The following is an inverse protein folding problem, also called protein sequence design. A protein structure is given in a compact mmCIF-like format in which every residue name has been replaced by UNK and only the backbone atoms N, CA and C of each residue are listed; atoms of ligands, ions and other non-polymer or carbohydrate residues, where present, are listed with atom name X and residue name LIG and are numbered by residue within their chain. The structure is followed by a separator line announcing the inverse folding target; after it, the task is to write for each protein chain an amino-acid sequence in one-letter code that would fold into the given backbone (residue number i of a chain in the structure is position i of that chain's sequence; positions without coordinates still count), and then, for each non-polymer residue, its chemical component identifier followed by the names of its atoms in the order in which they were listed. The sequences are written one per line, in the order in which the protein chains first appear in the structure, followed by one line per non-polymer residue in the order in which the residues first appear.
data_IF_912387518612
#
_entry.id   IF_912387518612
#
_cell.length_a   1.000
_cell.length_b   1.000
_cell.length_c   1.000
_cell.angle_alpha   90.00
_cell.angle_beta   90.00
_cell.angle_gamma   90.00
#
_symmetry.space_group_name_H-M   'P 1'
#
loop_
_entity.id
_entity.type
_entity.pdbx_description
1 polymer ?
#
# COMPACT_ATOMS: atom_id res chain seq x y z
N UNK A 1 101.22 16.59 -35.19
CA UNK A 1 99.75 16.17 -36.31
C UNK A 1 99.04 14.95 -35.24
N UNK A 2 97.54 15.93 -34.46
CA UNK A 2 96.37 15.13 -34.66
C UNK A 2 95.38 16.64 -34.13
N UNK A 3 94.65 16.73 -34.81
CA UNK A 3 93.69 17.93 -34.65
C UNK A 3 93.00 17.73 -33.38
N UNK A 4 92.57 18.49 -33.00
CA UNK A 4 91.65 18.46 -30.99
C UNK A 4 90.97 19.33 -31.55
N UNK A 5 89.31 18.39 -31.80
CA UNK A 5 88.71 19.40 -31.71
C UNK A 5 87.57 19.66 -30.07
N UNK A 6 87.34 20.66 -29.98
CA UNK A 6 86.72 20.98 -28.77
C UNK A 6 85.07 20.84 -29.15
N UNK A 7 84.52 19.70 -28.18
CA UNK A 7 82.74 20.14 -27.80
C UNK A 7 82.42 21.34 -27.31
N UNK A 8 81.05 21.81 -27.66
CA UNK A 8 80.74 23.19 -27.61
C UNK A 8 79.79 22.85 -25.73
N UNK A 9 79.71 23.54 -25.13
CA UNK A 9 78.96 23.34 -23.73
C UNK A 9 77.68 22.99 -23.86
N UNK A 10 77.23 22.45 -23.06
CA UNK A 10 76.00 21.68 -23.12
C UNK A 10 74.88 22.34 -22.16
N UNK A 11 73.37 22.90 -22.71
CA UNK A 11 72.72 23.58 -22.18
C UNK A 11 72.53 23.26 -20.52
N UNK A 12 72.36 24.27 -20.01
CA UNK A 12 71.92 24.36 -18.35
C UNK A 12 70.92 23.76 -17.79
N UNK A 13 71.00 23.67 -17.14
CA UNK A 13 69.43 23.00 -16.82
C UNK A 13 68.37 24.12 -16.66
N UNK A 14 66.93 23.37 -16.97
CA UNK A 14 65.86 24.17 -17.08
C UNK A 14 64.94 24.53 -15.73
N UNK A 15 64.25 25.84 -15.92
CA UNK A 15 63.82 25.87 -14.42
C UNK A 15 62.35 25.22 -14.01
N UNK A 16 62.38 24.82 -12.61
CA UNK A 16 61.84 23.96 -12.12
C UNK A 16 60.10 24.58 -12.42
N UNK A 17 59.16 23.97 -13.21
CA UNK A 17 57.37 24.48 -12.87
C UNK A 17 57.09 24.55 -11.66
N UNK A 18 56.69 25.87 -11.33
CA UNK A 18 55.93 26.42 -10.33
C UNK A 18 55.24 25.62 -9.36
N UNK A 19 54.62 25.66 -8.45
CA UNK A 19 53.16 24.75 -8.00
C UNK A 19 51.91 25.02 -9.14
N UNK A 20 51.41 23.96 -9.16
CA UNK A 20 50.18 23.75 -9.93
C UNK A 20 49.48 24.15 -9.19
N UNK A 21 48.10 25.30 -9.78
CA UNK A 21 47.08 25.78 -9.25
C UNK A 21 46.20 23.98 -8.62
N UNK A 22 45.71 25.02 -7.48
CA UNK A 22 45.22 23.77 -6.20
C UNK A 22 43.47 24.07 -7.47
N UNK A 23 43.40 22.65 -7.23
CA UNK A 23 42.18 22.52 -7.98
C UNK A 23 40.94 22.85 -7.03
N UNK A 24 40.30 23.88 -7.92
CA UNK A 24 38.90 24.65 -7.37
C UNK A 24 38.23 23.73 -6.76
N UNK A 25 37.29 24.32 -5.45
CA UNK A 25 36.71 22.94 -4.59
C UNK A 25 35.60 22.86 -5.52
N UNK A 26 35.69 21.60 -5.81
CA UNK A 26 34.07 21.11 -5.87
C UNK A 26 33.06 21.56 -5.46
N UNK A 27 32.10 22.38 -5.21
CA UNK A 27 31.04 22.89 -4.68
C UNK A 27 30.45 21.98 -3.96
N UNK A 28 30.15 21.16 -2.64
CA UNK A 28 30.07 20.47 -2.03
C UNK A 28 28.33 20.21 -2.23
N UNK A 29 28.01 19.12 -2.65
CA UNK A 29 26.00 19.19 -2.77
C UNK A 29 25.48 19.84 -1.27
N UNK A 30 24.91 20.85 -1.77
CA UNK A 30 24.29 21.67 -0.79
C UNK A 30 23.28 20.63 0.36
N UNK A 31 23.29 21.18 1.60
CA UNK A 31 22.81 20.48 2.48
C UNK A 31 21.13 19.68 2.16
N UNK A 32 21.08 18.57 2.21
CA UNK A 32 19.68 17.76 2.16
C UNK A 32 18.80 18.70 3.35
N UNK A 33 17.72 19.67 3.28
CA UNK A 33 16.82 19.89 3.44
C UNK A 33 16.91 19.41 5.25
N UNK A 34 16.80 20.43 6.14
CA UNK A 34 16.66 19.67 7.76
C UNK A 34 15.42 19.17 8.06
N UNK A 35 15.47 18.36 9.37
CA UNK A 35 13.84 17.28 9.32
C UNK A 35 12.89 18.54 9.39
N UNK A 36 13.01 19.57 9.89
CA UNK A 36 12.09 20.29 10.67
C UNK A 36 11.48 21.36 9.25
N UNK A 37 11.96 20.96 7.86
CA UNK A 37 11.63 21.57 6.44
C UNK A 37 10.71 20.29 5.73
N UNK A 38 11.06 19.56 6.07
CA UNK A 38 10.13 18.68 5.93
C UNK A 38 8.60 18.06 6.53
N UNK A 39 8.68 18.59 7.70
CA UNK A 39 7.42 17.95 8.70
C UNK A 39 6.62 19.25 8.18
N UNK A 40 7.21 20.66 7.34
CA UNK A 40 6.40 21.85 7.37
C UNK A 40 5.66 21.35 5.17
N UNK A 41 6.85 20.86 4.98
CA UNK A 41 6.28 20.25 3.72
C UNK A 41 5.05 19.78 3.82
N UNK A 42 4.91 18.36 4.71
CA UNK A 42 4.33 17.31 4.63
C UNK A 42 2.62 17.64 5.36
N UNK A 43 2.92 19.05 6.84
CA UNK A 43 1.73 19.87 6.80
C UNK A 43 0.88 20.65 5.72
N UNK A 44 1.79 21.13 4.92
CA UNK A 44 1.25 22.15 3.42
C UNK A 44 0.78 21.54 2.52
N UNK A 45 1.46 20.17 2.25
CA UNK A 45 0.55 19.14 0.86
C UNK A 45 -0.46 18.91 2.38
N UNK A 46 -0.71 18.11 3.41
CA UNK A 46 -1.95 17.67 4.12
C UNK A 46 -3.02 18.73 4.23
N UNK A 47 -2.87 20.08 4.03
CA UNK A 47 -3.93 21.31 4.39
C UNK A 47 -4.49 21.37 2.97
N UNK A 48 -3.09 21.57 1.92
CA UNK A 48 -3.38 21.44 0.45
C UNK A 48 -4.58 20.76 0.01
N UNK A 49 -4.32 19.51 0.43
CA UNK A 49 -5.00 17.91 -0.07
C UNK A 49 -6.28 17.92 0.69
N UNK A 50 -6.38 17.94 1.83
CA UNK A 50 -8.02 18.24 2.34
C UNK A 50 -8.48 19.61 2.04
N UNK A 51 -8.03 20.30 1.06
CA UNK A 51 -9.48 21.68 0.85
C UNK A 51 -9.27 21.57 -0.77
N UNK A 52 -8.74 20.35 -1.19
CA UNK A 52 -8.78 20.07 -2.42
C UNK A 52 -8.76 20.98 -3.58
N UNK A 53 -7.31 21.48 -2.69
CA UNK A 53 -6.70 22.65 -3.63
C UNK A 53 -5.00 21.85 -4.59
N UNK A 54 -5.81 21.42 -5.70
CA UNK A 54 -4.75 20.83 -6.45
C UNK A 54 -3.55 21.41 -7.25
N UNK A 55 -3.92 23.52 -7.30
CA UNK A 55 -2.63 23.86 -7.68
C UNK A 55 -2.13 23.80 -6.70
N UNK A 56 -2.04 24.10 -5.44
CA UNK A 56 -1.19 24.43 -4.49
C UNK A 56 -0.49 23.33 -3.95
N UNK A 57 -0.95 21.81 -3.91
CA UNK A 57 -0.47 20.93 -4.36
C UNK A 57 0.56 20.52 -5.16
N UNK A 58 0.17 20.74 -6.43
CA UNK A 58 0.96 20.44 -7.71
C UNK A 58 2.39 21.52 -7.70
N UNK A 59 2.00 22.78 -6.86
CA UNK A 59 3.09 23.98 -7.28
C UNK A 59 4.19 23.38 -5.97
N UNK A 60 3.49 22.97 -4.72
CA UNK A 60 4.17 22.81 -3.84
C UNK A 60 5.39 21.63 -4.31
N UNK A 61 4.98 20.53 -4.95
CA UNK A 61 6.00 19.78 -5.04
C UNK A 61 6.60 20.45 -6.52
N UNK A 62 6.15 20.80 -7.46
CA UNK A 62 7.57 21.61 -8.31
C UNK A 62 8.51 22.45 -7.34
N UNK A 63 8.22 23.41 -6.49
CA UNK A 63 9.16 23.78 -5.79
C UNK A 63 9.76 22.92 -5.13
N UNK A 64 9.43 21.99 -4.44
CA UNK A 64 10.24 20.94 -3.52
C UNK A 64 11.33 20.32 -4.75
N UNK A 65 11.02 20.10 -5.74
CA UNK A 65 11.87 19.74 -6.95
C UNK A 65 12.87 20.79 -6.94
N UNK A 66 12.25 21.80 -7.87
CA UNK A 66 13.03 22.76 -7.97
C UNK A 66 14.36 22.98 -6.54
N UNK A 67 14.04 23.41 -5.63
CA UNK A 67 14.94 23.30 -4.25
C UNK A 67 15.82 22.03 -4.13
N UNK A 68 15.95 21.14 -5.26
CA UNK A 68 16.47 20.25 -5.42
C UNK A 68 16.26 18.75 -4.23
N UNK A 69 15.75 18.98 -3.81
CA UNK A 69 14.60 17.96 -3.12
C UNK A 69 14.48 16.31 -4.24
N UNK A 70 15.03 15.47 -3.96
CA UNK A 70 15.15 14.30 -5.09
C UNK A 70 13.84 14.06 -5.19
N UNK A 71 13.10 13.20 -5.82
CA UNK A 71 11.61 13.22 -6.48
C UNK A 71 11.26 12.08 -5.78
N UNK A 72 12.25 11.24 -5.53
CA UNK A 72 11.87 9.87 -4.23
C UNK A 72 11.40 10.73 -2.84
N UNK A 73 12.44 11.23 -2.76
CA UNK A 73 11.99 12.27 -1.07
C UNK A 73 10.62 12.78 -1.63
N UNK A 74 10.15 13.68 -2.36
CA UNK A 74 8.97 13.94 -2.73
C UNK A 74 7.97 12.92 -2.51
N UNK A 75 7.87 12.02 -2.97
CA UNK A 75 7.02 10.76 -2.78
C UNK A 75 6.53 10.00 -1.53
N UNK A 76 7.73 9.77 -1.12
CA UNK A 76 8.03 9.17 0.24
C UNK A 76 8.19 9.72 1.80
N UNK A 77 8.78 11.20 1.56
CA UNK A 77 8.66 11.85 2.79
C UNK A 77 7.78 12.79 2.73
N UNK A 78 7.28 13.08 1.64
CA UNK A 78 6.00 14.26 1.51
C UNK A 78 4.57 13.69 1.19
N UNK A 79 4.44 13.36 0.19
CA UNK A 79 3.23 13.30 -0.22
C UNK A 79 2.30 11.62 0.33
N UNK A 80 3.46 10.25 0.87
CA UNK A 80 2.72 9.33 1.07
C UNK A 80 2.83 9.86 2.87
N UNK A 81 3.67 10.19 3.63
CA UNK A 81 3.20 10.93 5.54
C UNK A 81 2.10 11.67 5.20
N UNK A 82 1.76 12.76 4.50
CA UNK A 82 0.33 13.57 4.26
C UNK A 82 -0.88 12.62 4.05
N UNK A 83 -0.47 11.60 3.33
CA UNK A 83 -1.90 10.67 3.11
C UNK A 83 -2.02 9.60 4.07
N UNK A 84 -0.85 9.25 4.85
CA UNK A 84 -1.45 8.36 6.09
C UNK A 84 -2.13 9.25 6.95
N UNK A 85 -1.50 10.73 6.86
CA UNK A 85 -2.39 11.55 8.06
C UNK A 85 -4.06 12.28 7.87
N UNK A 86 -4.04 11.74 6.37
CA UNK A 86 -5.45 12.17 5.78
C UNK A 86 -6.22 10.64 6.70
N UNK A 87 -5.35 9.60 6.31
CA UNK A 87 -6.19 8.18 6.75
C UNK A 87 -6.60 8.30 8.63
N UNK A 88 -5.38 8.34 9.32
CA UNK A 88 -5.72 8.86 10.72
C UNK A 88 -6.75 9.68 11.35
N UNK A 89 -6.78 10.82 10.38
CA UNK A 89 -8.22 12.33 10.72
C UNK A 89 -8.86 11.48 9.91
N UNK A 90 -9.23 10.58 9.14
CA UNK A 90 -10.85 10.25 8.69
C UNK A 90 -10.66 9.03 9.69
N UNK A 91 -10.07 8.44 9.58
CA UNK A 91 -10.49 7.04 11.43
C UNK A 91 -10.72 8.24 13.01
N UNK A 92 -10.45 9.19 12.80
CA UNK A 92 -10.74 9.75 14.08
C UNK A 92 -11.97 10.67 13.71
N UNK A 93 -12.71 10.73 12.89
CA UNK A 93 -14.11 11.39 12.22
C UNK A 93 -13.45 12.98 12.47
N UNK A 94 -12.18 13.16 12.47
CA UNK A 94 -12.02 14.78 12.38
C UNK A 94 -12.14 15.01 10.50
N UNK A 95 -11.74 14.45 9.31
CA UNK A 95 -12.10 14.33 8.30
C UNK A 95 -13.55 13.75 7.87
N UNK A 96 -14.18 13.86 7.06
CA UNK A 96 -15.11 13.29 5.84
C UNK A 96 -15.16 12.40 5.24
N UNK A 97 -15.91 11.41 4.59
CA UNK A 97 -15.11 10.73 3.42
C UNK A 97 -15.63 11.56 2.27
N UNK A 98 -15.95 12.40 2.31
CA UNK A 98 -15.82 13.34 0.77
C UNK A 98 -14.49 14.01 0.82
N UNK A 99 -14.27 14.36 2.53
CA UNK A 99 -12.36 15.15 1.55
C UNK A 99 -11.45 14.40 1.85
N UNK A 100 -11.61 13.00 2.48
CA UNK A 100 -10.34 12.04 2.16
C UNK A 100 -9.93 11.34 0.59
N UNK A 101 -11.85 11.41 0.36
CA UNK A 101 -11.20 10.92 -1.53
C UNK A 101 -11.15 12.58 -2.24
N UNK A 102 -11.02 13.26 -2.09
CA UNK A 102 -10.82 14.83 -2.34
C UNK A 102 -9.25 14.89 -2.38
N UNK A 103 -8.77 14.86 -1.13
CA UNK A 103 -7.11 14.78 -0.56
C UNK A 103 -6.58 13.55 -1.36
N UNK A 104 -7.04 11.89 -1.30
CA UNK A 104 -6.58 11.19 -2.81
C UNK A 104 -6.54 11.71 -3.95
N UNK A 105 -7.22 12.11 -4.61
CA UNK A 105 -7.50 12.85 -6.05
C UNK A 105 -6.54 13.27 -5.86
N UNK A 106 -6.16 14.51 -5.62
CA UNK A 106 -5.09 15.94 -5.11
C UNK A 106 -3.94 15.16 -5.23
N UNK A 107 -3.49 14.27 -4.04
CA UNK A 107 -2.60 13.17 -4.21
C UNK A 107 -1.76 12.58 -5.33
N UNK A 108 -3.03 12.14 -6.25
CA UNK A 108 -2.84 11.10 -7.49
C UNK A 108 -2.51 12.37 -8.43
N UNK A 109 -3.21 13.56 -8.65
CA UNK A 109 -2.39 14.24 -9.93
C UNK A 109 -1.17 14.97 -8.97
N UNK A 110 -0.71 15.40 -7.79
CA UNK A 110 0.86 15.78 -7.40
C UNK A 110 1.64 14.81 -7.97
N UNK A 111 1.64 13.28 -7.69
CA UNK A 111 2.62 12.56 -7.85
C UNK A 111 2.51 12.46 -10.04
N UNK A 112 1.24 12.65 -10.62
CA UNK A 112 1.41 12.61 -11.78
C UNK A 112 2.08 14.08 -12.69
N UNK A 113 1.68 14.93 -11.18
CA UNK A 113 2.81 16.07 -12.25
C UNK A 113 4.32 15.87 -11.84
N UNK A 114 4.71 15.52 -10.73
CA UNK A 114 5.96 15.09 -10.31
C UNK A 114 6.41 14.23 -11.08
N UNK A 115 5.19 12.81 -11.92
CA UNK A 115 6.25 12.11 -12.99
C UNK A 115 6.73 12.43 -14.06
N UNK A 116 5.96 13.18 -14.46
CA UNK A 116 6.40 13.96 -15.89
C UNK A 116 7.35 15.52 -15.61
N UNK A 117 7.67 15.95 -14.56
CA UNK A 117 8.85 16.81 -13.98
C UNK A 117 10.20 16.63 -14.62
N UNK A 118 11.01 17.37 -15.66
CA UNK A 118 12.17 17.12 -15.99
C UNK A 118 13.08 16.09 -15.16
N UNK A 119 13.28 16.86 -13.53
CA UNK A 119 13.98 15.61 -12.54
C UNK A 119 13.48 14.99 -11.94
N UNK A 120 12.71 14.31 -12.72
CA UNK A 120 11.97 12.66 -12.15
C UNK A 120 12.08 11.80 -13.53
N UNK A 121 12.78 12.62 -14.40
CA UNK A 121 13.31 11.89 -15.39
C UNK A 121 14.22 10.65 -15.29
N UNK A 122 13.81 9.27 -15.78
CA UNK A 122 14.83 8.27 -15.30
C UNK A 122 14.91 7.59 -16.64
N UNK A 123 16.05 7.21 -17.57
CA UNK A 123 15.92 6.27 -18.64
C UNK A 123 15.42 4.66 -18.15
N UNK A 124 14.73 4.44 -18.46
CA UNK A 124 14.46 2.94 -18.28
C UNK A 124 16.17 2.05 -18.72
N UNK A 125 16.49 1.23 -17.63
CA UNK A 125 17.58 0.46 -17.61
C UNK A 125 17.55 -1.07 -17.13
N UNK A 126 16.28 -0.96 -16.43
CA UNK A 126 16.14 -2.49 -15.42
C UNK A 126 15.17 -3.04 -16.24
N UNK A 127 14.40 -4.44 -15.65
CA UNK A 127 13.45 -4.96 -16.48
C UNK A 127 12.24 -4.36 -16.63
N UNK A 128 11.51 -5.38 -16.91
CA UNK A 128 9.97 -4.39 -16.78
C UNK A 128 9.19 -5.23 -15.53
N UNK A 129 8.05 -4.36 -14.96
CA UNK A 129 7.64 -4.29 -13.80
C UNK A 129 5.49 -4.69 -14.12
N UNK A 130 4.87 -5.21 -14.03
CA UNK A 130 3.86 -5.02 -14.15
C UNK A 130 3.01 -4.85 -13.13
N UNK A 131 2.30 -3.77 -12.58
CA UNK A 131 1.98 -3.10 -11.20
C UNK A 131 0.49 -3.00 -11.19
N UNK A 132 -0.16 -3.69 -10.32
CA UNK A 132 -1.87 -3.88 -10.22
C UNK A 132 -2.00 -4.25 -8.81
N UNK A 133 -3.48 -3.39 -8.26
CA UNK A 133 -4.39 -3.61 -7.39
C UNK A 133 -5.14 -5.11 -7.81
N UNK A 134 -5.39 -6.03 -6.93
CA UNK A 134 -6.15 -6.61 -6.67
C UNK A 134 -7.64 -6.80 -6.66
N UNK A 135 -8.05 -7.90 -7.80
CA UNK A 135 -9.51 -7.86 -7.93
C UNK A 135 -10.35 -7.12 -6.74
N UNK A 136 -11.02 -6.06 -6.48
CA UNK A 136 -12.03 -5.78 -6.02
C UNK A 136 -11.15 -4.52 -5.04
N UNK A 137 -10.10 -4.53 -4.97
CA UNK A 137 -9.54 -3.31 -4.87
C UNK A 137 -9.53 -1.97 -5.10
N UNK A 138 -9.52 -1.30 -4.43
CA UNK A 138 -9.97 0.33 -5.00
C UNK A 138 -8.84 1.33 -4.44
N UNK A 139 -8.20 0.95 -3.31
CA UNK A 139 -6.80 1.99 -2.99
C UNK A 139 -5.78 1.61 -3.77
N UNK A 140 -6.04 2.57 -4.54
CA UNK A 140 -4.87 2.38 -5.65
C UNK A 140 -3.50 3.45 -5.53
N UNK A 141 -3.86 4.50 -4.45
CA UNK A 141 -2.64 5.28 -4.38
C UNK A 141 -1.38 4.84 -3.69
N UNK A 142 -1.31 3.89 -3.11
CA UNK A 142 -0.05 3.40 -2.61
C UNK A 142 0.62 2.20 -3.32
N UNK A 143 -0.51 1.61 -4.52
CA UNK A 143 0.25 0.78 -5.67
C UNK A 143 0.68 1.83 -6.73
N UNK A 144 0.34 3.13 -6.72
CA UNK A 144 0.89 4.05 -7.80
C UNK A 144 2.31 4.93 -6.80
N UNK A 145 2.16 4.84 -5.65
CA UNK A 145 3.13 5.84 -5.18
C UNK A 145 4.59 4.23 -5.60
N UNK A 146 4.25 3.34 -5.03
CA UNK A 146 5.54 1.90 -5.31
C UNK A 146 5.33 1.72 -7.11
N UNK A 147 4.67 2.30 -8.31
CA UNK A 147 5.21 2.13 -9.46
C UNK A 147 5.75 3.34 -9.40
N UNK A 148 5.98 4.77 -9.34
CA UNK A 148 6.27 5.64 -9.75
C UNK A 148 8.20 5.68 -8.86
N UNK A 149 8.36 5.06 -7.70
CA UNK A 149 9.38 4.82 -6.91
C UNK A 149 10.28 3.99 -7.99
N UNK A 150 9.53 2.79 -8.40
CA UNK A 150 9.80 1.94 -9.23
C UNK A 150 10.99 2.75 -10.52
N UNK A 151 9.89 3.35 -11.01
CA UNK A 151 10.29 4.13 -12.44
C UNK A 151 11.38 5.04 -12.32
N UNK A 152 11.32 5.91 -11.29
CA UNK A 152 12.35 6.97 -11.04
C UNK A 152 14.09 5.63 -10.54
N UNK A 153 13.67 4.62 -10.36
CA UNK A 153 14.72 3.38 -9.95
C UNK A 153 15.33 2.85 -11.25
N UNK A 154 14.47 3.01 -12.74
CA UNK A 154 14.60 3.00 -13.81
C UNK A 154 14.06 1.33 -14.35
N UNK A 155 13.21 0.93 -13.37
CA UNK A 155 12.46 -0.52 -13.76
C UNK A 155 11.17 0.64 -15.04
N UNK A 156 10.88 -0.11 -16.18
CA UNK A 156 9.86 0.27 -17.19
C UNK A 156 9.05 -0.50 -16.26
N UNK A 157 7.77 0.80 -15.95
CA UNK A 157 6.65 -0.02 -15.01
C UNK A 157 5.41 -0.06 -16.01
N UNK A 158 4.34 -0.91 -16.00
CA UNK A 158 3.22 -0.91 -16.96
C UNK A 158 2.12 -0.80 -15.50
N UNK A 159 1.61 0.58 -14.97
CA UNK A 159 0.64 0.57 -13.98
C UNK A 159 -0.76 0.03 -14.38
N UNK A 160 -1.70 -0.95 -14.15
CA UNK A 160 -2.67 -1.12 -14.25
C UNK A 160 -3.80 -0.49 -13.21
N UNK A 161 -3.65 -0.02 -12.05
CA UNK A 161 -4.10 0.82 -11.56
C UNK A 161 -5.56 -0.17 -10.79
N UNK A 162 -6.50 0.18 -10.12
CA UNK A 162 -7.09 -0.58 -9.05
C UNK A 162 -7.73 -1.04 -9.59
N UNK A 163 -8.52 -2.44 -9.08
CA UNK A 163 -9.48 -3.79 -9.68
C UNK A 163 -8.94 -3.99 -10.34
N UNK A 164 -8.11 -5.33 -10.95
CA UNK A 164 -7.60 -5.94 -11.76
C UNK A 164 -7.98 -7.18 -11.93
N UNK A 165 -8.92 -7.59 -12.51
CA UNK A 165 -9.50 -8.97 -12.32
C UNK A 165 -8.26 -9.75 -12.66
N UNK A 166 -8.23 -11.28 -12.57
CA UNK A 166 -7.21 -12.14 -12.90
C UNK A 166 -6.79 -12.81 -14.04
N UNK A 167 -7.75 -12.81 -14.58
CA UNK A 167 -8.06 -13.03 -15.99
C UNK A 167 -7.64 -11.94 -17.04
N UNK A 168 -7.78 -10.59 -16.88
CA UNK A 168 -6.76 -9.42 -17.22
C UNK A 168 -5.63 -9.44 -17.45
N UNK A 169 -5.40 -9.67 -16.25
CA UNK A 169 -3.67 -9.67 -15.76
C UNK A 169 -3.24 -10.80 -16.72
N UNK A 170 -4.03 -11.76 -16.77
CA UNK A 170 -2.72 -12.79 -17.28
C UNK A 170 -2.47 -12.53 -18.47
N UNK A 171 -4.31 -12.17 -19.38
CA UNK A 171 -3.77 -11.77 -20.90
C UNK A 171 -2.90 -10.58 -20.63
N UNK A 172 -2.41 -9.25 -19.82
CA UNK A 172 -2.04 -8.66 -20.09
C UNK A 172 -0.62 -9.18 -19.89
N UNK A 173 -0.09 -10.09 -19.08
CA UNK A 173 1.22 -10.72 -18.78
C UNK A 173 1.47 -11.19 -20.39
N UNK A 174 0.89 -11.97 -20.62
CA UNK A 174 1.07 -12.90 -22.13
C UNK A 174 1.81 -12.01 -23.28
N UNK A 175 1.18 -10.77 -23.31
CA UNK A 175 1.02 -9.55 -24.33
C UNK A 175 2.42 -9.18 -24.17
N UNK A 176 2.49 -8.94 -22.55
CA UNK A 176 4.02 -7.37 -22.55
C UNK A 176 4.98 -8.39 -22.04
N UNK A 177 5.30 -9.60 -21.47
CA UNK A 177 5.97 -10.43 -20.74
C UNK A 177 6.89 -9.88 -20.27
N UNK A 178 6.74 -9.42 -18.43
CA UNK A 178 7.28 -8.74 -17.53
C UNK A 178 7.94 -9.75 -16.71
N UNK A 179 9.20 -9.17 -16.60
CA UNK A 179 10.15 -9.78 -15.64
C UNK A 179 9.61 -10.12 -14.09
N UNK A 180 8.59 -9.21 -13.62
CA UNK A 180 7.89 -8.96 -12.32
C UNK A 180 5.95 -8.67 -12.74
N UNK A 181 5.38 -8.98 -11.49
CA UNK A 181 3.93 -8.87 -11.52
C UNK A 181 4.03 -8.02 -9.72
N UNK A 182 3.90 -6.69 -9.74
CA UNK A 182 3.86 -6.19 -8.55
C UNK A 182 2.13 -6.23 -8.01
N UNK A 183 1.66 -6.74 -6.78
CA UNK A 183 0.61 -7.01 -6.87
C UNK A 183 0.39 -6.09 -5.10
N UNK A 184 -1.31 -5.29 -5.28
CA UNK A 184 -1.44 -4.53 -4.17
C UNK A 184 -2.55 -4.75 -3.29
N UNK A 185 -2.71 -5.20 -2.04
CA UNK A 185 -4.02 -5.34 -1.47
C UNK A 185 -3.90 -4.58 -0.24
N UNK A 186 -4.80 -3.52 0.10
CA UNK A 186 -4.67 -2.73 1.62
C UNK A 186 -5.76 -3.30 2.45
N UNK A 187 -6.71 -3.66 2.04
CA UNK A 187 -7.69 -4.98 2.85
C UNK A 187 -8.00 -6.33 2.84
N UNK A 188 -7.69 -6.47 3.92
CA UNK A 188 -7.73 -8.08 4.27
C UNK A 188 -9.10 -9.01 3.68
N UNK A 189 -9.97 -8.51 3.89
CA UNK A 189 -11.34 -9.07 3.10
C UNK A 189 -10.96 -9.23 1.46
N UNK A 190 -9.92 -8.84 0.69
CA UNK A 190 -9.32 -9.20 -0.61
C UNK A 190 -8.06 -10.52 -0.82
N UNK A 191 -8.23 -10.95 0.37
CA UNK A 191 -7.07 -12.13 0.01
C UNK A 191 -7.55 -12.94 -0.44
N UNK A 192 -9.00 -13.46 -0.75
CA UNK A 192 -9.24 -14.39 -1.56
C UNK A 192 -8.58 -14.28 -2.72
N UNK A 193 -9.12 -13.26 -3.49
CA UNK A 193 -8.54 -12.31 -4.50
C UNK A 193 -7.35 -12.38 -5.17
N UNK A 194 -6.78 -11.71 -3.89
CA UNK A 194 -5.27 -11.90 -3.88
C UNK A 194 -4.86 -13.31 -4.07
N UNK A 195 -4.78 -14.30 -3.96
CA UNK A 195 -4.48 -15.72 -3.86
C UNK A 195 -5.02 -16.23 -5.19
N UNK A 196 -5.95 -15.96 -5.74
CA UNK A 196 -6.76 -15.98 -6.78
C UNK A 196 -5.42 -15.52 -8.01
N UNK A 197 -5.03 -14.22 -8.06
CA UNK A 197 -4.31 -13.26 -8.89
C UNK A 197 -2.79 -13.80 -8.71
N UNK A 198 -2.15 -14.27 -7.30
CA UNK A 198 -0.70 -14.99 -7.33
C UNK A 198 -0.92 -16.48 -7.94
N UNK A 199 -1.48 -17.24 -8.16
CA UNK A 199 -1.88 -18.19 -8.35
C UNK A 199 -2.19 -18.14 -9.50
N UNK A 200 -2.24 -17.22 -10.05
CA UNK A 200 -2.81 -17.17 -12.20
C UNK A 200 -1.83 -16.72 -12.23
N UNK A 201 -0.69 -15.32 -11.73
CA UNK A 201 0.34 -14.91 -12.51
C UNK A 201 1.83 -16.08 -12.65
N UNK A 202 1.35 -16.83 -11.33
CA UNK A 202 2.73 -18.29 -10.74
C UNK A 202 2.56 -19.65 -12.06
N UNK A 203 1.59 -19.30 -12.49
CA UNK A 203 0.94 -20.32 -13.32
C UNK A 203 1.20 -20.52 -14.94
N UNK A 204 1.70 -18.87 -15.67
CA UNK A 204 2.04 -18.35 -16.83
C UNK A 204 3.70 -17.94 -16.50
N UNK A 205 4.50 -18.39 -15.04
CA UNK A 205 5.64 -18.59 -15.16
C UNK A 205 6.36 -16.72 -14.52
N UNK A 206 5.61 -15.82 -14.02
CA UNK A 206 5.70 -14.68 -13.86
C UNK A 206 5.62 -14.55 -12.42
N UNK A 207 6.99 -14.22 -11.84
CA UNK A 207 7.52 -13.96 -10.28
C UNK A 207 6.21 -13.16 -9.92
N UNK A 208 6.06 -13.01 -8.17
CA UNK A 208 4.92 -12.27 -8.09
C UNK A 208 5.61 -11.55 -6.68
N UNK A 209 5.94 -9.88 -6.43
CA UNK A 209 5.86 -9.29 -5.64
C UNK A 209 4.57 -8.79 -5.04
N UNK A 210 4.65 -9.55 -3.87
CA UNK A 210 2.81 -8.61 -3.17
C UNK A 210 3.30 -7.87 -1.69
N UNK A 211 2.56 -6.87 -1.55
CA UNK A 211 2.46 -5.81 -0.76
C UNK A 211 0.94 -4.81 -0.70
N UNK A 212 0.94 -4.16 0.51
CA UNK A 212 -0.09 -3.75 1.12
C UNK A 212 -0.08 -4.13 2.28
N UNK A 213 -1.10 -3.28 3.76
CA UNK A 213 -1.11 -3.76 4.20
C UNK A 213 -2.10 -5.17 4.40
N UNK A 214 -3.51 -5.55 3.54
CA UNK A 214 -4.17 -6.65 3.72
C UNK A 214 -3.31 -7.66 3.98
N UNK A 215 -1.69 -8.26 3.47
CA UNK A 215 -0.84 -8.96 3.51
C UNK A 215 -0.42 -8.87 5.17
N UNK A 216 -0.68 -8.33 6.42
CA UNK A 216 -0.65 -7.99 7.01
C UNK A 216 0.81 -7.33 7.23
N UNK A 217 1.33 -7.13 8.74
CA UNK A 217 2.40 -6.03 8.76
C UNK A 217 3.97 -6.74 8.80
N UNK A 218 3.44 -8.19 8.34
CA UNK A 218 5.00 -8.83 8.03
C UNK A 218 5.36 -9.56 6.62
N UNK A 219 3.63 -9.51 6.31
CA UNK A 219 3.57 -10.54 5.23
C UNK A 219 3.43 -11.41 5.19
N UNK A 220 2.73 -12.05 6.44
CA UNK A 220 2.61 -13.55 6.43
C UNK A 220 1.25 -13.82 5.79
N UNK A 221 0.20 -13.18 5.12
CA UNK A 221 -0.15 -13.77 4.44
C UNK A 221 0.25 -13.42 3.02
N UNK A 222 0.82 -12.68 2.61
CA UNK A 222 1.36 -13.05 1.49
C UNK A 222 2.20 -14.19 1.02
N UNK A 223 3.14 -14.66 2.26
CA UNK A 223 3.60 -15.82 2.25
C UNK A 223 2.77 -17.11 2.09
N UNK A 224 1.70 -16.82 3.24
CA UNK A 224 0.76 -18.05 2.96
C UNK A 224 -0.10 -18.79 1.50
N UNK A 225 -0.52 -17.26 0.81
CA UNK A 225 -1.31 -17.04 -0.43
C UNK A 225 0.14 -17.48 -1.44
N UNK A 226 1.58 -17.97 -1.38
CA UNK A 226 2.59 -18.10 -2.39
C UNK A 226 2.60 -17.18 -3.01
N UNK A 227 3.12 -15.88 -2.84
CA UNK A 227 3.92 -15.13 -3.49
C UNK A 227 4.97 -14.99 -3.67
N UNK A 228 5.83 -14.72 -4.56
CA UNK A 228 7.56 -15.16 -4.57
C UNK A 228 8.15 -14.29 -3.72
N UNK A 229 8.02 -12.93 -3.05
CA UNK A 229 8.18 -11.66 -2.49
C UNK A 229 7.18 -10.77 -2.04
N UNK A 230 7.56 -10.52 -0.45
CA UNK A 230 6.77 -9.74 -0.16
C UNK A 230 7.79 -8.36 0.06
N UNK A 231 6.89 -7.35 -0.26
CA UNK A 231 7.50 -5.73 0.38
C UNK A 231 6.71 -4.96 1.41
N UNK A 232 7.26 -4.91 2.18
CA UNK A 232 6.72 -3.52 3.28
C UNK A 232 6.50 -2.01 3.33
N UNK A 233 7.20 -1.92 2.10
CA UNK A 233 7.31 -0.48 1.50
C UNK A 233 7.97 -0.22 0.16
N UNK A 234 7.47 1.13 -0.15
CA UNK A 234 7.86 1.19 -1.90
C UNK A 234 9.35 1.17 -2.03
N UNK A 235 10.11 1.22 -0.92
CA UNK A 235 11.62 1.35 -0.53
C UNK A 235 11.96 -0.43 -1.20
N UNK A 236 11.30 -0.85 -0.08
CA UNK A 236 11.85 -2.42 0.32
C UNK A 236 11.42 -2.87 -0.95
N UNK A 237 9.89 -2.81 -1.94
CA UNK A 237 10.16 -3.47 -3.22
C UNK A 237 11.30 -3.12 -4.22
N UNK A 238 11.66 -1.73 -4.42
CA UNK A 238 12.58 -1.13 -5.29
C UNK A 238 13.56 -2.22 -5.07
N UNK A 239 14.41 -2.26 -3.90
CA UNK A 239 15.08 -2.45 -2.87
C UNK A 239 15.43 -4.49 -3.70
N UNK A 240 14.45 -5.15 -3.36
CA UNK A 240 14.07 -6.65 -3.48
C UNK A 240 14.14 -6.74 -4.64
N UNK A 241 13.56 -5.97 -5.51
CA UNK A 241 13.59 -6.09 -7.39
C UNK A 241 15.11 -5.88 -7.59
N UNK A 242 15.77 -5.14 -6.95
CA UNK A 242 17.07 -5.21 -7.59
C UNK A 242 18.72 -5.90 -7.15
N UNK A 243 18.29 -6.56 -6.14
CA UNK A 243 19.42 -7.29 -5.34
C UNK A 243 18.61 -8.52 -5.67
N UNK A 244 17.44 -9.00 -5.60
CA UNK A 244 16.84 -10.51 -4.97
C UNK A 244 16.34 -11.03 -6.47
N UNK A 245 16.13 -10.70 -7.34
CA UNK A 245 15.31 -10.81 -8.11
C UNK A 245 15.42 -11.25 -9.66
N UNK A 246 14.92 -12.01 -10.31
CA UNK A 246 13.85 -13.15 -9.74
C UNK A 246 14.25 -13.94 -8.53
N UNK A 247 13.31 -14.20 -7.47
CA UNK A 247 13.57 -15.02 -6.08
C UNK A 247 14.08 -16.60 -6.72
N UNK A 248 14.45 -16.93 -6.19
CA UNK A 248 14.70 -18.79 -6.15
C UNK A 248 13.03 -19.30 -6.08
N UNK A 249 12.82 -20.28 -7.25
CA UNK A 249 11.66 -20.60 -7.08
C UNK A 249 11.35 -21.77 -5.97
N UNK A 250 10.07 -20.61 -5.36
CA UNK A 250 9.52 -21.81 -4.17
C UNK A 250 8.69 -22.74 -5.07
N UNK A 251 8.76 -24.02 -4.68
CA UNK A 251 7.54 -24.79 -4.92
C UNK A 251 6.47 -24.49 -4.09
N UNK A 252 5.00 -24.72 -4.99
CA UNK A 252 3.85 -24.35 -4.57
C UNK A 252 3.85 -25.35 -3.54
N UNK A 253 3.39 -24.77 -1.92
CA UNK A 253 3.27 -25.80 -1.17
C UNK A 253 1.94 -26.13 -1.38
N UNK A 254 1.77 -27.45 -1.81
CA UNK A 254 0.44 -28.05 -2.47
C UNK A 254 -0.36 -28.14 -1.48
N UNK A 255 -0.61 -27.37 -0.61
CA UNK A 255 -1.25 -27.45 1.03
C UNK A 255 -1.89 -26.35 0.56
N UNK A 256 -2.97 -26.16 -0.01
CA UNK A 256 -4.39 -25.19 -0.10
C UNK A 256 -5.14 -26.10 1.36
N UNK A 257 -4.84 -26.44 2.29
CA UNK A 257 -5.32 -26.98 3.93
C UNK A 257 -6.11 -25.78 4.25
N UNK A 258 -5.93 -24.40 4.23
CA UNK A 258 -7.02 -23.16 4.62
C UNK A 258 -7.97 -23.08 3.35
N UNK A 259 -7.95 -23.91 2.66
CA UNK A 259 -9.59 -23.94 1.19
C UNK A 259 -9.79 -25.09 1.94
N UNK A 260 -9.51 -26.08 2.70
CA UNK A 260 -10.23 -27.25 3.22
C UNK A 260 -11.71 -27.04 3.62
N UNK A 261 -10.97 -25.39 4.88
CA UNK A 261 -12.23 -25.29 5.48
C UNK A 261 -13.95 -24.89 5.04
N UNK A 262 -14.74 -26.18 4.98
CA UNK A 262 -15.83 -25.47 4.14
C UNK A 262 -16.67 -24.02 4.90
N UNK A 263 -16.10 -23.77 6.08
CA UNK A 263 -16.40 -22.47 6.49
C UNK A 263 -16.53 -21.39 6.05
N UNK A 264 -15.22 -20.89 5.35
CA UNK A 264 -15.41 -19.74 4.40
C UNK A 264 -16.40 -19.77 3.24
N UNK A 265 -16.55 -21.10 2.85
CA UNK A 265 -17.36 -20.46 1.59
C UNK A 265 -18.66 -20.65 1.96
N UNK A 266 -19.28 -20.78 3.30
CA UNK A 266 -20.42 -20.91 3.59
C UNK A 266 -20.81 -19.60 4.02
N UNK A 267 -20.17 -18.90 5.00
CA UNK A 267 -19.78 -17.81 5.32
C UNK A 267 -19.91 -16.78 4.26
N UNK A 268 -18.81 -16.95 3.47
CA UNK A 268 -19.03 -15.80 2.33
C UNK A 268 -20.30 -16.25 1.11
N UNK A 269 -20.87 -17.55 1.14
CA UNK A 269 -21.95 -17.17 0.67
C UNK A 269 -23.17 -16.98 0.66
N UNK A 270 -23.48 -16.80 1.85
CA UNK A 270 -24.31 -16.61 3.05
C UNK A 270 -24.31 -14.99 3.14
N UNK A 271 -23.68 -14.36 2.73
CA UNK A 271 -23.32 -12.91 3.42
C UNK A 271 -24.65 -12.12 3.14
N UNK A 272 -25.30 -11.72 2.27
CA UNK A 272 -26.21 -11.20 2.13
C UNK A 272 -27.41 -11.88 2.92
N UNK A 273 -27.95 -13.18 3.23
CA UNK A 273 -28.66 -13.33 3.92
C UNK A 273 -28.28 -13.60 5.70
N UNK A 274 -26.80 -13.34 5.44
CA UNK A 274 -26.36 -13.05 7.30
C UNK A 274 -26.41 -11.54 7.68
N UNK A 275 -26.56 -10.52 6.88
CA UNK A 275 -26.85 -9.43 6.86
C UNK A 275 -28.32 -9.34 7.20
N UNK A 276 -28.91 -9.43 5.90
CA UNK A 276 -30.29 -9.44 6.52
C UNK A 276 -31.11 -9.91 7.44
N UNK A 277 -30.68 -10.88 8.25
CA UNK A 277 -31.46 -11.97 9.10
C UNK A 277 -30.43 -10.80 10.75
N UNK A 278 -29.28 -10.43 10.38
CA UNK A 278 -28.99 -9.53 11.33
C UNK A 278 -29.54 -8.05 12.11
N UNK A 279 -29.64 -7.96 10.66
CA UNK A 279 -30.85 -6.41 10.52
C UNK A 279 -32.07 -6.95 10.97
N UNK A 280 -32.76 -7.58 11.03
CA UNK A 280 -34.03 -8.02 10.90
C UNK A 280 -34.14 -8.14 13.20
N UNK A 281 -32.89 -9.04 13.28
CA UNK A 281 -32.84 -9.16 14.55
C UNK A 281 -32.56 -8.23 15.15
N UNK A 282 -32.00 -6.60 14.71
CA UNK A 282 -31.73 -5.77 15.83
C UNK A 282 -32.92 -5.09 15.90
N UNK A 283 -33.52 -5.04 14.78
CA UNK A 283 -35.09 -4.38 14.77
C UNK A 283 -36.01 -4.38 16.40
N UNK A 284 -35.86 -5.95 15.96
CA UNK A 284 -36.49 -6.59 17.25
C UNK A 284 -36.01 -6.60 18.55
N UNK A 285 -34.61 -6.66 18.50
CA UNK A 285 -33.77 -7.03 19.80
C UNK A 285 -33.38 -5.77 20.71
N UNK A 286 -33.30 -4.42 19.63
CA UNK A 286 -32.74 -3.26 20.16
C UNK A 286 -33.71 -2.04 20.04
N UNK A 287 -34.61 -1.46 21.16
CA UNK A 287 -35.67 -0.37 20.58
C UNK A 287 -35.12 0.90 20.63
N UNK A 288 -33.82 1.01 21.08
CA UNK A 288 -33.30 2.24 20.34
C UNK A 288 -33.23 2.34 18.92
N UNK A 289 -32.70 1.07 17.81
CA UNK A 289 -32.89 1.03 16.72
C UNK A 289 -34.27 1.34 16.15
N UNK A 290 -35.55 1.76 16.57
CA UNK A 290 -37.10 2.03 16.24
C UNK A 290 -36.88 3.64 15.84
N UNK A 291 -35.83 4.42 16.57
CA UNK A 291 -35.46 5.61 15.49
C UNK A 291 -34.38 6.24 14.77
N UNK A 292 -33.97 5.15 14.26
CA UNK A 292 -32.74 4.77 13.28
C UNK A 292 -33.80 5.60 11.69
N UNK A 293 -33.08 6.15 11.46
CA UNK A 293 -33.36 6.81 9.90
C UNK A 293 -33.06 6.07 8.75
N UNK A 294 -33.53 6.01 7.26
CA UNK A 294 -32.96 5.22 6.55
C UNK A 294 -31.47 5.11 6.49
N UNK A 295 -30.99 6.74 6.23
CA UNK A 295 -29.36 6.41 6.32
C UNK A 295 -28.68 5.20 7.60
N UNK A 296 -29.26 5.68 8.90
CA UNK A 296 -28.35 4.64 9.86
C UNK A 296 -28.59 2.94 9.28
N UNK A 297 -29.53 2.73 8.65
CA UNK A 297 -30.20 1.50 8.41
C UNK A 297 -29.03 1.00 7.29
N UNK A 298 -28.87 2.13 6.50
CA UNK A 298 -27.97 1.58 5.35
C UNK A 298 -26.35 1.51 5.89
N UNK A 299 -26.18 2.54 6.69
CA UNK A 299 -24.37 2.13 7.29
C UNK A 299 -24.55 1.16 8.21
N UNK A 300 -25.57 0.73 9.06
CA UNK A 300 -25.78 -0.44 9.98
C UNK A 300 -25.35 -1.91 8.73
N UNK A 301 -26.26 -1.45 7.39
CA UNK A 301 -26.03 -2.73 6.96
C UNK A 301 -24.64 -2.82 5.93
N UNK A 302 -24.12 -2.03 6.10
CA UNK A 302 -22.81 -1.78 5.41
C UNK A 302 -21.82 -2.47 6.42
N UNK A 303 -21.48 -1.84 7.90
CA UNK A 303 -21.06 -2.53 9.02
C UNK A 303 -21.01 -3.66 9.19
N UNK A 304 -22.52 -4.59 8.82
CA UNK A 304 -22.77 -5.70 9.12
C UNK A 304 -22.12 -6.42 7.60
N UNK A 305 -22.38 -5.66 6.69
CA UNK A 305 -21.66 -6.29 5.59
C UNK A 305 -19.80 -6.46 5.72
N UNK A 306 -19.68 -5.80 6.19
CA UNK A 306 -17.83 -5.58 6.27
C UNK A 306 -17.16 -6.65 7.38
N UNK A 307 -18.19 -6.73 8.53
CA UNK A 307 -18.13 -7.62 9.55
C UNK A 307 -18.12 -9.07 8.69
N UNK A 308 -19.09 -9.47 8.37
CA UNK A 308 -19.22 -11.07 7.18
C UNK A 308 -18.39 -11.03 6.53
N UNK A 309 -17.45 -9.88 5.60
CA UNK A 309 -16.74 -9.98 5.13
C UNK A 309 -14.80 -10.63 5.78
N UNK A 310 -14.93 -9.28 7.02
CA UNK A 310 -13.70 -9.68 7.40
C UNK A 310 -13.58 -11.53 8.16
N UNK A 311 -14.75 -11.82 8.82
CA UNK A 311 -15.31 -12.96 9.31
C UNK A 311 -14.62 -14.04 8.04
N UNK A 312 -15.51 -14.18 6.96
CA UNK A 312 -14.49 -14.95 5.67
C UNK A 312 -13.28 -14.51 5.49
N UNK A 313 -12.63 -13.67 5.18
CA UNK A 313 -11.25 -12.90 5.45
C UNK A 313 -10.36 -14.08 6.20
N UNK A 314 -10.62 -13.89 7.62
CA UNK A 314 -10.28 -14.89 8.72
C UNK A 314 -10.61 -16.08 8.31
N UNK A 315 -11.38 -16.81 8.32
CA UNK A 315 -11.39 -18.27 7.95
C UNK A 315 -11.25 -18.56 6.88
N UNK A 316 -10.77 -18.07 5.87
CA UNK A 316 -10.14 -17.62 4.59
C UNK A 316 -8.55 -18.41 4.77
N UNK A 317 -7.84 -17.46 5.78
CA UNK A 317 -6.32 -17.39 6.00
C UNK A 317 -6.31 -18.31 7.24
N UNK A 318 -6.84 -19.01 7.82
CA UNK A 318 -7.19 -19.71 9.20
C UNK A 318 -6.29 -18.85 10.11
N UNK A 319 -6.87 -17.16 10.70
CA UNK A 319 -6.41 -16.27 11.25
C UNK A 319 -7.16 -15.66 12.42
N UNK A 320 -7.76 -16.03 13.55
CA UNK A 320 -8.66 -15.29 14.27
C UNK A 320 -8.14 -13.63 14.30
N UNK A 321 -6.85 -13.66 14.78
CA UNK A 321 -6.44 -12.55 15.00
C UNK A 321 -6.88 -10.99 13.86
N UNK A 322 -6.92 -11.70 12.28
CA UNK A 322 -7.43 -10.78 11.16
C UNK A 322 -8.59 -10.32 11.73
N UNK A 323 -9.77 -11.09 12.01
CA UNK A 323 -10.81 -10.55 13.03
C UNK A 323 -11.00 -9.87 13.84
N UNK A 324 -10.11 -10.01 15.00
CA UNK A 324 -10.46 -9.61 16.21
C UNK A 324 -9.45 -8.11 16.34
N UNK A 325 -8.34 -7.94 15.37
CA UNK A 325 -7.97 -6.66 15.06
C UNK A 325 -8.85 -5.74 14.56
N UNK A 326 -9.57 -6.72 13.10
CA UNK A 326 -10.58 -5.53 12.86
C UNK A 326 -11.29 -4.81 13.73
N UNK A 327 -12.34 -5.97 14.69
CA UNK A 327 -13.00 -5.29 15.53
C UNK A 327 -12.93 -4.25 16.54
N UNK A 328 -11.85 -4.41 17.02
CA UNK A 328 -10.96 -3.41 17.95
C UNK A 328 -10.93 -2.31 16.85
N UNK A 329 -10.28 -2.20 15.97
CA UNK A 329 -10.14 -1.35 15.11
C UNK A 329 -11.70 0.07 15.09
N UNK A 330 -12.58 -0.96 14.30
CA UNK A 330 -14.10 -0.71 14.16
C UNK A 330 -14.69 0.05 15.96
N UNK A 331 -14.24 -0.75 16.43
CA UNK A 331 -14.37 -0.09 18.04
C UNK A 331 -14.26 1.35 18.31
N UNK A 332 -13.31 1.46 17.88
CA UNK A 332 -12.45 2.83 18.02
C UNK A 332 -12.59 3.90 16.80
N UNK A 333 -13.21 3.69 15.38
CA UNK A 333 -13.51 3.90 14.66
C UNK A 333 -15.23 5.01 15.21
N UNK A 334 -16.18 3.75 15.52
CA UNK A 334 -17.31 3.79 16.02
C UNK A 334 -17.24 4.97 17.63
N UNK A 335 -16.38 4.67 18.24
CA UNK A 335 -16.38 5.57 19.45
C UNK A 335 -15.80 6.68 19.21
N UNK A 336 -14.99 7.23 18.24
CA UNK A 336 -14.49 8.32 17.63
C UNK A 336 -15.44 9.18 17.08
N UNK A 337 -16.41 8.52 16.83
CA UNK A 337 -17.54 9.29 15.99
C UNK A 337 -19.14 9.34 16.80
N UNK A 338 -18.70 8.83 18.41
CA UNK A 338 -19.86 9.16 18.99
C UNK A 338 -20.77 7.84 19.37
N UNK A 339 -20.60 6.87 18.51
CA UNK A 339 -21.46 5.51 18.51
C UNK A 339 -20.88 4.65 19.59
N UNK A 340 -22.13 4.36 20.13
CA UNK A 340 -22.01 2.97 21.44
C UNK A 340 -21.22 1.96 21.24
N UNK A 341 -19.43 1.29 21.70
CA UNK A 341 -19.55 0.09 20.94
C UNK A 341 -20.85 -1.36 21.77
N UNK A 342 -21.31 -0.93 22.21
CA UNK A 342 -22.40 -1.95 22.84
C UNK A 342 -23.30 -2.36 21.63
N UNK A 343 -23.85 -1.52 20.66
CA UNK A 343 -24.55 -1.41 18.97
C UNK A 343 -23.69 -2.54 18.07
N UNK A 344 -21.60 -2.57 18.69
CA UNK A 344 -21.25 -3.37 18.13
C UNK A 344 -21.05 -4.81 18.22
N UNK A 345 -20.98 -4.71 19.66
CA UNK A 345 -21.39 -6.12 20.44
C UNK A 345 -22.81 -6.86 20.10
N UNK A 346 -23.55 -6.25 20.24
CA UNK A 346 -24.70 -6.37 19.55
C UNK A 346 -24.95 -7.13 18.69
N UNK A 347 -24.47 -6.61 17.75
CA UNK A 347 -24.44 -7.34 16.38
C UNK A 347 -23.94 -8.05 15.99
N UNK A 348 -22.58 -8.62 16.59
CA UNK A 348 -21.37 -9.60 16.59
C UNK A 348 -22.20 -10.71 17.47
N UNK A 349 -23.34 -10.24 18.95
CA UNK A 349 -24.01 -11.48 19.46
C UNK A 349 -24.92 -11.77 18.17
N UNK A 350 -25.80 -11.51 17.38
CA UNK A 350 -26.93 -11.85 16.64
C UNK A 350 -25.43 -13.00 15.19
N UNK A 351 -24.89 -12.07 14.95
CA UNK A 351 -24.22 -12.94 13.88
C UNK A 351 -23.62 -14.44 14.33
N UNK A 352 -23.27 -14.70 15.95
CA UNK A 352 -22.80 -15.92 16.42
C UNK A 352 -23.99 -16.81 16.69
N UNK A 353 -25.15 -16.01 16.86
CA UNK A 353 -26.82 -17.10 16.82
C UNK A 353 -26.67 -17.40 15.37
N UNK A 354 -26.52 -16.68 14.46
CA UNK A 354 -26.69 -16.97 13.25
C UNK A 354 -25.89 -17.75 12.18
N UNK A 355 -24.54 -18.33 13.12
CA UNK A 355 -23.64 -19.01 12.73
C UNK A 355 -23.91 -20.28 12.88
N UNK A 356 -24.88 -20.48 13.61
CA UNK A 356 -24.83 -22.39 13.96
C UNK A 356 -24.23 -23.55 13.10
N UNK A 357 -23.60 -24.24 13.47
CA UNK A 357 -23.37 -25.41 12.16
C UNK A 357 -21.77 -25.03 11.57
N UNK A 358 -21.35 -23.86 12.12
CA UNK A 358 -20.17 -23.48 11.86
C UNK A 358 -19.25 -22.70 13.39
N UNK A 359 -18.63 -24.13 13.68
CA UNK A 359 -18.22 -23.67 15.16
C UNK A 359 -16.45 -23.00 14.79
N UNK A 360 -16.09 -22.95 13.65
CA UNK A 360 -14.45 -21.71 13.21
C UNK A 360 -15.09 -20.88 13.54
N UNK A 361 -16.17 -20.55 12.52
CA UNK A 361 -16.97 -19.29 12.48
C UNK A 361 -17.54 -18.75 13.91
N UNK A 362 -18.35 -19.18 14.90
CA UNK A 362 -18.79 -18.73 16.22
C UNK A 362 -17.60 -18.47 16.99
N UNK A 363 -16.62 -19.30 17.26
CA UNK A 363 -15.36 -19.18 18.20
C UNK A 363 -14.64 -17.87 17.44
N UNK A 364 -14.20 -17.69 16.14
CA UNK A 364 -13.77 -16.12 15.69
C UNK A 364 -14.74 -15.04 15.70
N UNK A 365 -15.91 -15.05 15.97
CA UNK A 365 -17.26 -14.11 15.81
C UNK A 365 -16.92 -14.19 18.08
N UNK A 366 -16.90 -14.91 18.76
CA UNK A 366 -16.93 -14.83 20.22
C UNK A 366 -15.57 -14.16 20.59
N UNK A 367 -14.32 -14.36 20.21
CA UNK A 367 -13.02 -13.83 20.27
C UNK A 367 -13.23 -12.27 19.99
N UNK A 368 -13.77 -11.97 18.72
CA UNK A 368 -14.20 -10.45 18.34
C UNK A 368 -14.96 -10.23 19.57
N UNK A 369 -15.97 -10.61 19.77
CA UNK A 369 -16.67 -10.05 21.56
C UNK A 369 -15.96 -9.76 22.60
N UNK A 370 -15.07 -10.55 22.93
CA UNK A 370 -13.84 -10.75 23.72
C UNK A 370 -13.01 -9.29 23.75
N UNK A 371 -12.87 -9.12 22.61
CA UNK A 371 -11.73 -8.00 21.99
C UNK A 371 -12.92 -6.79 22.47
N UNK A 372 -14.09 -6.53 22.47
CA UNK A 372 -14.47 -5.57 22.52
C UNK A 372 -15.25 -5.34 23.72
N UNK A 373 -15.40 -5.73 24.60
CA UNK A 373 -15.34 -6.25 25.92
C UNK A 373 -14.51 -5.93 26.71
N UNK A 374 -13.29 -6.15 26.29
CA UNK A 374 -12.07 -6.01 27.38
C UNK A 374 -11.63 -4.54 27.50
N UNK A 375 -12.09 -3.63 26.23
CA UNK A 375 -11.68 -1.98 25.96
C UNK A 375 -12.31 -0.92 26.44
N UNK A 376 -13.19 -1.11 27.97
CA UNK A 376 -14.15 -0.59 28.87
C UNK A 376 -13.71 -0.09 29.73
#
# INVERSE_FOLDING_TARGET
MTDGTAFPPGPGPAPHPGPAPHPEAVPHPEAVPARQDHDDLVREFFDAATEADEEAAVALVHRALEAGLPPERVLLDVIAPAQARVGEEWAAARLSVAREHAASAVSDRAIAALSVHPAARAAPRRGRVTMACVDGEWHALPARLVAETLRLRGWRVDFLGAHVPPQHLVQYLHATGPDAVALSCSIPTRLPAAHAAITACRAVGVPVLAGGPGFGADGRYARLLGADAWAASATDAADRLERDWPPPVRPADGKAWHLAGREYGRVAGARSRLVAEALEALREELPETRSYTSRQWESTAEDLAHIVDFLAASLYVDDERLFTDFVAWTAAVLSARGVPTASLAAGLRLLEGLLRGLPRARRTVGAGLAAVGGSG
#
